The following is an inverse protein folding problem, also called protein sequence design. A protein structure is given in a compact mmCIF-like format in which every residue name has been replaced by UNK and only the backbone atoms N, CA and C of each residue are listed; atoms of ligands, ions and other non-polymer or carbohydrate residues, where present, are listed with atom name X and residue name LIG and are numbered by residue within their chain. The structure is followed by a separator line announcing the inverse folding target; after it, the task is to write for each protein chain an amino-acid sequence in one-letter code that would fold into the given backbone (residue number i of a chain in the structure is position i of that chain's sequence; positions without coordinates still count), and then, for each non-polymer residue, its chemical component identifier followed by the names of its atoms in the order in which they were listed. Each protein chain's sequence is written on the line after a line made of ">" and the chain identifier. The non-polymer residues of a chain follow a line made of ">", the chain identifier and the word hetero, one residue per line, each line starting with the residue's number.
data_IF_224755520783
#
_entry.id   IF_224755520783
#
_cell.length_a   1.000
_cell.length_b   1.000
_cell.length_c   1.000
_cell.angle_alpha   90.00
_cell.angle_beta   90.00
_cell.angle_gamma   90.00
#
_symmetry.space_group_name_H-M   'P 1'
#
loop_
_entity.id
_entity.type
_entity.pdbx_description
1 polymer ?
#
# COMPACT_ATOMS: atom_id res chain seq x y z
N UNK A 1 4.16 -26.00 27.01
CA UNK A 1 4.05 -25.48 25.60
C UNK A 1 3.27 -24.09 25.65
N UNK A 2 3.95 -23.16 25.34
CA UNK A 2 3.00 -21.78 25.67
C UNK A 2 2.49 -21.88 24.52
N UNK A 3 1.75 -21.70 24.18
CA UNK A 3 0.41 -21.34 23.50
C UNK A 3 0.26 -19.60 23.49
N UNK A 4 1.32 -18.82 22.68
CA UNK A 4 1.46 -18.05 23.15
C UNK A 4 0.08 -17.27 22.06
N UNK A 5 -1.36 -16.97 22.96
CA UNK A 5 -1.91 -17.10 22.33
C UNK A 5 -2.34 -15.06 21.66
N UNK A 6 -1.88 -14.81 20.99
CA UNK A 6 -2.08 -13.88 19.75
C UNK A 6 -3.27 -12.93 20.81
N UNK A 7 -3.11 -11.85 20.93
CA UNK A 7 -3.99 -11.63 21.95
C UNK A 7 -4.34 -10.24 21.07
N UNK A 8 -6.45 -10.22 21.23
CA UNK A 8 -6.71 -9.18 20.37
C UNK A 8 -6.04 -7.30 20.27
N UNK A 9 -5.47 -7.41 21.72
CA UNK A 9 -4.80 -6.10 22.03
C UNK A 9 -3.33 -5.86 21.65
N UNK A 10 -2.75 -6.52 20.82
CA UNK A 10 -1.39 -6.34 19.75
C UNK A 10 -1.76 -5.41 19.08
N UNK A 11 -2.08 -4.48 18.87
CA UNK A 11 -1.66 -3.08 18.54
C UNK A 11 -0.96 -2.74 16.89
N UNK A 12 0.06 -3.52 17.37
CA UNK A 12 1.24 -4.17 16.05
C UNK A 12 0.71 -4.62 14.93
N UNK A 13 -0.10 -5.87 15.16
CA UNK A 13 -0.94 -6.70 13.88
C UNK A 13 -2.21 -5.57 13.26
N UNK A 14 -2.98 -4.91 14.37
CA UNK A 14 -3.76 -3.87 14.22
C UNK A 14 -3.71 -2.93 13.38
N UNK A 15 -2.58 -2.46 13.01
CA UNK A 15 -1.62 -1.48 12.72
C UNK A 15 -1.39 -2.16 11.12
N UNK A 16 -0.33 -3.15 11.02
CA UNK A 16 0.04 -4.29 10.12
C UNK A 16 -1.51 -4.47 9.22
N UNK A 17 -2.86 -4.92 9.43
CA UNK A 17 -4.04 -4.67 8.88
C UNK A 17 -4.59 -3.88 8.30
N UNK A 18 -4.53 -2.61 8.93
CA UNK A 18 -5.35 -1.30 8.14
C UNK A 18 -3.78 -0.45 7.69
N UNK A 19 -2.65 -0.73 7.67
CA UNK A 19 -1.80 -0.59 6.48
C UNK A 19 -2.25 -0.99 5.22
N UNK A 20 -2.18 -2.83 5.46
CA UNK A 20 -2.48 -3.74 3.75
C UNK A 20 -3.85 -3.22 3.50
N UNK A 21 -5.02 -2.74 4.17
CA UNK A 21 -6.34 -2.38 3.63
C UNK A 21 -6.20 -0.89 2.82
N UNK A 22 -5.62 -0.16 3.78
CA UNK A 22 -5.65 1.35 3.08
C UNK A 22 -4.15 1.51 1.79
N UNK A 23 -3.28 0.31 1.52
CA UNK A 23 -2.28 0.13 0.69
C UNK A 23 -3.80 -0.30 -0.95
N UNK A 24 -3.89 -1.06 -0.40
CA UNK A 24 -5.04 -2.04 -1.53
C UNK A 24 -6.22 -0.63 -1.73
N UNK A 25 -6.89 -0.06 -1.51
CA UNK A 25 -7.90 1.38 -1.81
C UNK A 25 -6.78 2.63 -2.27
N UNK A 26 -5.71 2.65 -1.98
CA UNK A 26 -4.94 3.44 -2.38
C UNK A 26 -4.14 3.00 -3.90
N UNK A 27 -3.85 1.39 -3.58
CA UNK A 27 -3.29 1.20 -5.33
C UNK A 27 -4.63 1.42 -6.43
N UNK A 28 -6.25 1.01 -5.82
CA UNK A 28 -7.35 0.93 -6.83
C UNK A 28 -7.66 2.08 -7.42
N UNK A 29 -7.60 3.58 -6.22
CA UNK A 29 -7.80 4.68 -6.59
C UNK A 29 -7.10 5.19 -7.75
N UNK A 30 -5.32 4.46 -7.31
CA UNK A 30 -4.22 5.12 -8.32
C UNK A 30 -4.31 4.44 -9.91
N UNK A 31 -4.63 3.07 -9.66
CA UNK A 31 -4.54 2.47 -10.45
C UNK A 31 -5.79 3.23 -11.60
N UNK A 32 -6.84 3.23 -11.07
CA UNK A 32 -8.32 4.13 -11.77
C UNK A 32 -7.68 5.61 -12.32
N UNK A 33 -7.06 6.43 -11.69
CA UNK A 33 -6.49 7.94 -12.05
C UNK A 33 -5.70 7.81 -13.01
N UNK A 34 -5.08 6.43 -13.19
CA UNK A 34 -3.57 6.15 -14.44
C UNK A 34 -4.89 5.51 -15.26
N UNK A 35 -5.64 4.65 -15.36
CA UNK A 35 -6.39 4.22 -16.50
C UNK A 35 -7.26 5.46 -17.46
N UNK A 36 -7.65 6.26 -15.94
CA UNK A 36 -8.56 7.24 -16.89
C UNK A 36 -7.73 8.70 -17.79
N UNK A 37 -6.52 8.93 -16.89
CA UNK A 37 -5.65 9.68 -17.40
C UNK A 37 -4.90 8.56 -19.17
N UNK A 38 -5.22 7.84 -19.36
CA UNK A 38 -4.90 6.74 -20.88
C UNK A 38 -6.13 7.42 -21.85
N UNK A 39 -7.10 7.60 -21.11
CA UNK A 39 -8.15 8.12 -22.12
C UNK A 39 -8.23 9.80 -22.15
N UNK A 40 -8.06 10.09 -21.80
CA UNK A 40 -7.80 11.91 -21.33
C UNK A 40 -6.63 11.92 -22.25
N UNK A 41 -7.03 11.94 -23.49
CA UNK A 41 -6.12 12.93 -24.88
C UNK A 41 -5.24 14.03 -24.82
N UNK A 42 -6.25 14.88 -23.88
CA UNK A 42 -6.03 16.12 -23.65
C UNK A 42 -5.64 16.90 -22.71
N UNK A 43 -3.99 17.18 -22.65
CA UNK A 43 -2.90 17.77 -22.70
C UNK A 43 -2.71 17.99 -20.80
N UNK A 44 -3.82 17.68 -20.06
CA UNK A 44 -3.51 17.39 -18.08
C UNK A 44 -3.39 15.96 -17.59
N UNK A 45 -1.92 15.53 -18.24
CA UNK A 45 -1.60 13.96 -17.69
C UNK A 45 -1.23 14.24 -15.98
N UNK A 46 -1.93 15.43 -15.54
CA UNK A 46 -1.38 15.44 -13.69
C UNK A 46 -1.99 14.67 -13.60
N UNK A 47 -3.20 14.14 -13.65
CA UNK A 47 -3.81 13.03 -12.70
C UNK A 47 -3.61 11.22 -12.99
N UNK A 48 -2.33 11.09 -13.77
CA UNK A 48 -1.70 10.20 -14.68
C UNK A 48 -0.71 10.10 -13.79
N UNK A 49 -0.36 10.98 -13.50
CA UNK A 49 1.05 11.05 -12.71
C UNK A 49 0.92 10.78 -11.36
N UNK A 50 -0.37 11.57 -10.80
CA UNK A 50 -0.40 11.66 -9.49
C UNK A 50 -0.64 9.92 -8.98
N UNK A 51 -1.88 9.52 -9.95
CA UNK A 51 -2.08 8.13 -9.90
C UNK A 51 -0.68 7.18 -9.79
N UNK A 52 -0.08 7.31 -10.73
CA UNK A 52 0.76 6.55 -11.08
C UNK A 52 2.27 6.50 -9.63
N UNK A 53 2.37 8.06 -9.29
CA UNK A 53 3.18 8.07 -8.42
C UNK A 53 2.89 7.61 -6.67
N UNK A 54 1.28 7.63 -6.45
CA UNK A 54 0.53 7.23 -5.39
C UNK A 54 0.70 5.31 -5.97
N UNK A 55 0.76 4.76 -6.88
CA UNK A 55 0.96 3.83 -7.06
C UNK A 55 2.13 2.65 -6.95
N UNK A 56 3.55 3.48 -7.58
CA UNK A 56 4.54 3.43 -6.87
C UNK A 56 4.96 3.63 -5.47
N UNK A 57 4.31 4.76 -5.16
CA UNK A 57 4.53 5.01 -3.34
C UNK A 57 4.19 3.87 -2.80
N UNK A 58 3.05 3.64 -3.18
CA UNK A 58 2.04 2.05 -2.46
C UNK A 58 3.29 0.60 -2.71
N UNK A 59 3.42 0.38 -3.71
CA UNK A 59 4.66 -0.79 -3.71
C UNK A 59 5.80 -0.37 -2.83
N UNK A 60 6.64 0.92 -3.06
CA UNK A 60 7.77 1.16 -2.27
C UNK A 60 7.44 0.74 -0.51
N UNK A 61 6.12 1.33 0.17
CA UNK A 61 5.78 1.26 1.10
C UNK A 61 5.72 -0.51 1.36
N UNK A 62 4.93 -1.21 0.90
CA UNK A 62 5.23 -2.59 0.83
C UNK A 62 6.51 -3.39 1.00
N UNK A 63 7.06 -3.17 -0.24
CA UNK A 63 8.46 -3.25 -0.26
C UNK A 63 9.48 -2.68 1.27
N UNK A 64 9.63 -1.83 1.59
CA UNK A 64 9.93 -1.19 2.87
C UNK A 64 9.54 -2.53 3.69
N UNK A 65 8.30 -2.27 4.29
CA UNK A 65 7.52 -3.14 5.35
C UNK A 65 8.83 -5.10 5.12
N UNK A 66 8.27 -5.17 3.47
CA UNK A 66 8.97 -6.57 3.73
C UNK A 66 10.35 -6.73 3.98
N UNK A 67 11.03 -5.87 3.56
CA UNK A 67 12.66 -5.31 4.06
C UNK A 67 12.54 -5.71 5.64
N UNK A 68 12.15 -4.63 6.41
CA UNK A 68 11.96 -4.34 7.65
C UNK A 68 11.59 -5.72 8.30
N UNK A 69 10.20 -6.54 8.10
CA UNK A 69 9.98 -7.53 8.68
C UNK A 69 10.87 -8.55 8.35
N UNK A 70 11.97 -9.12 6.58
CA UNK A 70 12.83 -9.93 6.52
C UNK A 70 14.17 -9.42 7.65
N UNK A 71 14.38 -7.84 7.84
CA UNK A 71 15.44 -7.57 8.72
C UNK A 71 15.50 -8.15 10.27
N UNK A 72 14.03 -8.16 11.09
CA UNK A 72 13.16 -8.56 12.07
C UNK A 72 13.34 -9.82 12.11
N UNK A 73 13.13 -10.67 11.32
CA UNK A 73 13.41 -12.26 11.63
C UNK A 73 14.65 -12.83 11.30
N UNK A 74 15.77 -12.08 10.75
CA UNK A 74 17.22 -12.62 10.64
C UNK A 74 18.08 -12.19 12.23
#
# INVERSE_FOLDING_TARGET
>A
MVEDGVSEDDAEMQVVGVFFLGSILLAVIGGVLGIITCFQKDKKKVLGIIGLVLNVLTIFGVVILMAIGFIADA
#
